data_IF_147525496998
#
_entry.id   IF_147525496998
#
_cell.length_a   1.000
_cell.length_b   1.000
_cell.length_c   1.000
_cell.angle_alpha   90.00
_cell.angle_beta   90.00
_cell.angle_gamma   90.00
#
_symmetry.space_group_name_H-M   'P 1'
#
loop_
_entity.id
_entity.type
_entity.pdbx_description
1 polymer ?
#
# COMPACT_ATOMS: atom_id res chain seq x y z
N UNK A 1 22.24 -12.78 -18.57
CA UNK A 1 22.74 -11.44 -18.82
C UNK A 1 21.64 -10.40 -18.26
N UNK A 2 20.78 -10.29 -18.71
CA UNK A 2 19.41 -9.50 -19.04
C UNK A 2 19.21 -9.72 -17.08
N UNK A 3 18.73 -10.69 -16.36
CA UNK A 3 18.66 -10.65 -14.82
C UNK A 3 19.70 -10.50 -13.89
N UNK A 4 20.94 -10.36 -14.54
CA UNK A 4 21.98 -10.02 -13.64
C UNK A 4 22.56 -8.41 -13.95
N UNK A 5 22.19 -7.81 -15.20
CA UNK A 5 21.88 -6.68 -15.21
C UNK A 5 21.01 -5.99 -14.57
N UNK A 6 19.75 -6.35 -14.45
CA UNK A 6 19.03 -6.01 -13.43
C UNK A 6 19.17 -5.78 -12.15
N UNK A 7 19.17 -7.23 -11.66
CA UNK A 7 19.75 -7.09 -10.33
C UNK A 7 20.93 -6.30 -9.87
N UNK A 8 21.88 -6.14 -10.82
CA UNK A 8 23.33 -5.09 -11.08
C UNK A 8 22.85 -3.72 -10.39
N UNK A 9 21.73 -2.98 -11.03
CA UNK A 9 21.31 -1.57 -10.44
C UNK A 9 20.67 -1.42 -9.45
N UNK A 10 20.12 -3.06 -8.74
CA UNK A 10 19.60 -2.62 -7.47
C UNK A 10 20.49 -3.21 -6.42
N UNK A 11 22.02 -3.52 -6.96
CA UNK A 11 22.85 -4.12 -6.10
C UNK A 11 22.32 -5.57 -5.58
N UNK A 12 21.70 -6.33 -6.09
CA UNK A 12 20.70 -7.46 -5.70
C UNK A 12 21.42 -8.82 -6.05
N UNK A 13 22.67 -8.70 -7.04
CA UNK A 13 23.69 -9.84 -6.99
C UNK A 13 23.98 -10.60 -5.89
N UNK A 14 23.69 -11.65 -5.87
CA UNK A 14 23.81 -12.79 -4.63
C UNK A 14 25.07 -13.34 -5.25
N UNK A 15 26.30 -13.52 -3.93
CA UNK A 15 27.52 -14.79 -3.98
C UNK A 15 26.82 -15.70 -4.88
N UNK A 16 28.18 -16.26 -5.51
CA UNK A 16 29.50 -15.65 -5.95
C UNK A 16 29.81 -14.61 -6.86
N UNK A 17 28.59 -14.20 -7.15
CA UNK A 17 28.48 -13.68 -8.33
C UNK A 17 28.53 -11.89 -7.46
N UNK A 18 29.67 -10.99 -8.10
CA UNK A 18 29.87 -9.61 -7.69
C UNK A 18 30.38 -8.69 -8.78
N UNK A 19 29.74 -7.13 -8.04
CA UNK A 19 29.97 -6.24 -9.20
C UNK A 19 31.83 -5.83 -8.91
N UNK A 20 32.02 -5.89 -9.91
CA UNK A 20 33.59 -6.13 -9.87
C UNK A 20 34.02 -4.18 -10.17
N UNK A 21 33.46 -3.26 -11.39
CA UNK A 21 33.53 -2.18 -11.40
C UNK A 21 32.57 -1.94 -12.28
N UNK A 22 33.09 -0.24 -12.41
CA UNK A 22 31.70 0.61 -12.99
C UNK A 22 31.16 1.92 -12.45
N UNK A 23 29.69 2.41 -12.85
CA UNK A 23 29.18 3.22 -12.35
C UNK A 23 27.30 2.85 -12.67
N UNK A 24 27.07 3.21 -11.54
CA UNK A 24 25.04 2.72 -11.99
C UNK A 24 24.67 4.29 -11.69
N UNK A 25 24.75 5.40 -12.07
CA UNK A 25 24.16 6.67 -12.29
C UNK A 25 22.69 6.75 -12.77
N UNK A 26 22.17 7.53 -11.33
CA UNK A 26 20.70 7.49 -11.06
C UNK A 26 20.56 9.25 -10.40
N UNK A 27 20.05 9.73 -11.31
CA UNK A 27 19.98 11.54 -11.16
C UNK A 27 21.33 12.20 -10.80
N UNK A 28 21.34 12.35 -9.78
CA UNK A 28 22.54 13.01 -9.30
C UNK A 28 23.73 12.17 -8.51
N UNK A 29 22.86 10.50 -8.15
CA UNK A 29 23.88 9.90 -7.69
C UNK A 29 24.48 8.76 -8.21
N UNK A 30 25.55 7.90 -7.65
CA UNK A 30 26.05 7.00 -7.97
C UNK A 30 25.84 5.98 -7.26
N UNK A 31 24.79 4.59 -7.55
CA UNK A 31 24.35 3.95 -6.74
C UNK A 31 25.32 3.23 -6.09
N UNK A 32 26.64 2.76 -6.43
CA UNK A 32 27.31 1.81 -6.53
C UNK A 32 28.04 2.73 -5.16
N UNK A 33 28.05 3.71 -4.93
CA UNK A 33 29.17 4.26 -4.05
C UNK A 33 28.46 4.34 -2.94
N UNK A 34 26.92 4.32 -2.83
CA UNK A 34 25.95 4.47 -1.83
C UNK A 34 26.29 3.94 -0.45
N UNK A 35 26.26 4.05 0.67
CA UNK A 35 25.83 3.26 1.74
C UNK A 35 24.96 2.69 1.69
N UNK A 36 24.90 1.40 2.22
CA UNK A 36 23.49 0.02 2.32
C UNK A 36 22.05 0.91 2.76
N UNK A 37 22.72 2.02 4.03
CA UNK A 37 21.35 2.49 4.66
C UNK A 37 20.98 3.37 3.61
N UNK A 38 21.46 3.70 3.09
CA UNK A 38 21.22 5.24 1.66
C UNK A 38 20.06 3.97 0.48
N UNK A 39 21.07 3.24 -0.32
CA UNK A 39 20.88 2.30 -0.80
C UNK A 39 19.28 1.62 -0.72
N UNK A 40 18.98 1.53 0.79
CA UNK A 40 17.45 1.07 0.70
C UNK A 40 16.68 2.21 0.88
N UNK A 41 17.00 3.53 0.89
CA UNK A 41 15.71 4.35 0.48
C UNK A 41 15.53 4.59 -0.95
N UNK A 42 16.46 4.09 -2.27
CA UNK A 42 16.89 4.28 -3.28
C UNK A 42 15.33 2.68 -3.67
N UNK A 43 15.85 1.83 -2.75
CA UNK A 43 14.93 0.48 -3.38
C UNK A 43 13.00 0.24 -2.80
N UNK A 44 12.73 -0.02 -3.51
CA UNK A 44 11.42 0.33 -3.56
C UNK A 44 10.50 1.86 -3.40
N UNK A 45 11.32 2.59 -2.94
CA UNK A 45 10.59 4.04 -2.92
C UNK A 45 10.81 4.88 -4.34
N UNK A 46 12.05 4.93 -4.51
CA UNK A 46 12.50 5.29 -6.50
C UNK A 46 12.79 4.63 -7.33
N UNK A 47 13.15 3.16 -6.55
CA UNK A 47 13.42 2.26 -7.98
C UNK A 47 12.81 0.96 -7.72
N UNK A 48 11.87 -0.33 -7.99
CA UNK A 48 11.35 -0.61 -7.61
C UNK A 48 11.55 -2.06 -8.96
N UNK A 49 11.55 -3.23 -8.55
CA UNK A 49 11.47 -4.29 -9.41
C UNK A 49 10.39 -5.24 -9.33
N UNK A 50 10.29 -5.90 -10.39
CA UNK A 50 9.47 -7.08 -10.82
C UNK A 50 10.33 -8.22 -10.82
N UNK A 51 10.35 -8.83 -10.21
CA UNK A 51 10.77 -10.45 -10.50
C UNK A 51 10.25 -11.08 -11.15
N UNK A 52 10.91 -12.07 -12.27
CA UNK A 52 10.69 -13.27 -13.10
C UNK A 52 9.50 -14.29 -12.44
N UNK A 53 9.89 -14.46 -11.32
CA UNK A 53 8.67 -15.27 -10.26
C UNK A 53 7.92 -14.57 -9.49
N UNK A 54 6.70 -13.90 -9.80
CA UNK A 54 5.54 -13.48 -8.64
C UNK A 54 5.53 -14.42 -7.71
N UNK A 55 5.12 -15.68 -8.38
CA UNK A 55 4.74 -17.27 -7.33
C UNK A 55 5.56 -16.80 -6.04
N UNK A 56 6.66 -16.73 -6.10
CA UNK A 56 7.73 -17.27 -5.36
C UNK A 56 7.90 -15.75 -4.29
N UNK A 57 7.36 -14.70 -4.72
CA UNK A 57 7.27 -13.38 -3.99
C UNK A 57 6.74 -12.82 -3.09
N UNK A 58 5.39 -13.34 -3.00
CA UNK A 58 4.13 -13.72 -2.08
C UNK A 58 4.31 -14.73 -1.38
N UNK A 59 4.70 -14.43 -0.14
CA UNK A 59 4.58 -15.30 1.40
C UNK A 59 3.03 -16.15 1.45
N UNK A 60 2.82 -17.32 1.23
CA UNK A 60 2.01 -18.21 1.28
C UNK A 60 0.98 -18.47 2.23
N UNK A 61 1.39 -18.15 3.56
CA UNK A 61 0.97 -17.90 4.66
C UNK A 61 0.31 -16.39 5.03
N UNK A 62 0.52 -15.59 4.39
CA UNK A 62 0.25 -14.14 5.13
C UNK A 62 -0.82 -13.70 3.95
N UNK A 63 -1.85 -12.89 4.71
CA UNK A 63 -3.19 -12.34 3.56
C UNK A 63 -2.25 -11.42 2.68
N UNK A 64 -3.16 -10.99 1.65
CA UNK A 64 -2.81 -10.34 0.67
C UNK A 64 -2.91 -9.24 1.34
N UNK A 65 -3.58 -8.46 1.75
CA UNK A 65 -3.70 -7.52 2.12
C UNK A 65 -2.39 -7.13 3.11
N UNK A 66 -2.13 -7.93 4.50
CA UNK A 66 -0.88 -7.76 5.07
C UNK A 66 0.37 -7.64 4.40
N UNK A 67 0.40 -8.40 3.31
CA UNK A 67 1.53 -8.02 2.51
C UNK A 67 1.70 -7.20 1.95
N UNK A 68 0.39 -6.39 1.11
CA UNK A 68 0.60 -5.20 0.76
C UNK A 68 0.49 -4.12 1.27
N UNK A 69 -0.27 -4.00 2.63
CA UNK A 69 -0.15 -2.74 3.47
C UNK A 69 1.93 -3.21 4.21
N UNK A 70 1.96 -4.12 4.45
CA UNK A 70 3.59 -3.96 4.69
C UNK A 70 4.55 -3.07 3.95
N UNK A 71 4.48 -2.81 2.08
CA UNK A 71 5.00 -2.22 1.63
C UNK A 71 4.81 -0.43 2.13
N UNK A 72 3.56 -0.26 2.83
CA UNK A 72 3.06 1.27 3.11
C UNK A 72 3.87 1.70 4.23
N UNK A 73 3.88 0.25 5.26
CA UNK A 73 4.17 0.38 6.89
C UNK A 73 6.01 1.12 6.44
N UNK A 74 6.31 0.16 6.06
CA UNK A 74 7.93 -0.12 5.51
C UNK A 74 8.39 1.33 4.47
N UNK A 75 7.73 2.20 4.43
CA UNK A 75 7.90 3.09 3.47
C UNK A 75 7.86 4.51 2.84
N UNK A 76 6.69 4.48 3.69
CA UNK A 76 5.40 5.73 4.08
C UNK A 76 5.19 5.85 5.37
N UNK A 77 5.83 5.76 6.45
CA UNK A 77 5.57 6.26 7.69
C UNK A 77 5.11 7.54 7.99
N UNK A 78 5.31 8.44 7.25
CA UNK A 78 5.32 9.86 7.44
C UNK A 78 3.99 10.10 6.93
N UNK A 79 3.68 9.12 5.54
CA UNK A 79 2.10 9.86 4.82
C UNK A 79 1.01 8.96 6.20
N UNK A 80 1.61 7.61 6.33
CA UNK A 80 0.47 6.78 7.52
C UNK A 80 0.51 7.46 8.46
N UNK A 81 1.30 8.16 9.07
CA UNK A 81 1.07 8.51 10.59
C UNK A 81 0.22 10.04 10.39
N UNK A 82 0.83 11.06 9.31
CA UNK A 82 -0.58 11.96 8.98
C UNK A 82 -2.06 12.06 8.80
N UNK A 83 -2.12 10.78 7.87
CA UNK A 83 -3.68 10.32 7.68
C UNK A 83 -4.50 9.53 8.71
N UNK A 84 -3.88 8.62 9.44
CA UNK A 84 -4.09 8.19 10.18
C UNK A 84 -4.63 9.84 11.86
N UNK A 85 -3.67 11.04 11.86
CA UNK A 85 -4.10 11.90 12.98
C UNK A 85 -5.14 12.72 12.36
N UNK A 86 -5.11 12.95 10.75
CA UNK A 86 -6.21 13.78 10.19
C UNK A 86 -7.65 12.77 10.75
N UNK A 87 -7.68 11.79 10.62
CA UNK A 87 -8.91 10.71 10.78
C UNK A 87 -9.12 10.72 12.26
N UNK A 88 -8.19 10.98 13.28
CA UNK A 88 -8.48 10.97 14.36
C UNK A 88 -8.89 12.32 15.08
N UNK A 89 -8.50 13.43 14.22
CA UNK A 89 -8.71 14.84 14.19
C UNK A 89 -10.35 15.10 13.97
N UNK A 90 -10.79 14.31 12.43
CA UNK A 90 -11.88 14.75 11.95
C UNK A 90 -13.07 13.99 13.50
N UNK A 91 -12.54 12.93 13.90
CA UNK A 91 -13.40 11.65 14.77
C UNK A 91 -13.58 12.68 16.23
N UNK A 92 -12.35 13.22 16.75
CA UNK A 92 -12.86 14.37 17.53
C UNK A 92 -13.53 15.54 17.25
N UNK A 93 -13.49 16.28 16.17
CA UNK A 93 -14.38 17.11 16.33
C UNK A 93 -15.86 16.43 15.88
N UNK A 94 -16.00 15.71 15.13
CA UNK A 94 -17.41 15.17 15.18
C UNK A 94 -18.06 14.57 16.69
N UNK A 95 -17.11 13.73 17.45
CA UNK A 95 -17.47 13.98 18.95
C UNK A 95 -17.66 15.26 20.03
N UNK A 96 -16.90 16.52 19.35
CA UNK A 96 -17.30 17.77 19.73
C UNK A 96 -18.48 18.31 19.83
N UNK A 97 -19.25 18.29 18.24
CA UNK A 97 -20.28 18.57 17.47
C UNK A 97 -21.06 17.78 17.97
N UNK A 98 -21.34 16.62 18.54
CA UNK A 98 -22.29 15.70 19.53
C UNK A 98 -22.94 16.39 20.52
N UNK A 99 -21.67 16.32 21.57
CA UNK A 99 -21.64 16.85 22.89
C UNK A 99 -22.42 18.48 22.95
N UNK A 100 -22.08 18.92 21.84
CA UNK A 100 -23.01 20.41 22.08
C UNK A 100 -24.14 20.21 21.56
N UNK A 101 -24.54 19.49 20.34
CA UNK A 101 -26.24 19.13 20.11
C UNK A 101 -26.94 18.86 21.28
N UNK A 102 -25.69 17.65 21.96
CA UNK A 102 -26.76 17.29 23.12
C UNK A 102 -27.28 18.05 24.09
N UNK A 103 -26.28 18.96 24.78
CA UNK A 103 -27.14 20.57 25.21
C UNK A 103 -27.28 20.87 24.74
N UNK A 104 -27.55 21.05 23.76
CA UNK A 104 -29.03 22.06 22.86
C UNK A 104 -30.19 21.32 22.75
N UNK A 105 -30.10 20.46 23.47
CA UNK A 105 -31.47 19.56 23.00
C UNK A 105 -32.45 19.38 24.11
N UNK A 106 -31.93 20.25 25.68
CA UNK A 106 -32.68 20.28 26.99
C UNK A 106 -33.81 21.55 26.27
N UNK A 107 -33.34 23.04 25.48
CA UNK A 107 -34.09 24.13 25.28
C UNK A 107 -35.05 23.82 24.20
N UNK A 108 -35.22 22.72 23.33
CA UNK A 108 -35.50 22.89 21.98
C UNK A 108 -36.74 21.73 22.08
N UNK A 109 -38.23 22.14 21.19
CA UNK A 109 -39.05 21.65 21.56
C UNK A 109 -39.64 21.42 19.87
N UNK A 110 -40.54 20.65 19.61
CA UNK A 110 -41.18 20.33 18.46
C UNK A 110 -40.11 19.71 17.19
N UNK A 111 -40.36 20.13 16.74
CA UNK A 111 -39.41 19.68 14.84
C UNK A 111 -37.96 19.48 15.07
N UNK A 112 -37.54 21.29 15.40
CA UNK A 112 -36.09 20.92 16.06
C UNK A 112 -35.71 20.30 16.45
N UNK A 113 -35.89 19.46 17.72
CA UNK A 113 -35.77 18.33 18.19
C UNK A 113 -35.57 17.26 17.81
N UNK A 114 -36.21 16.70 16.91
CA UNK A 114 -36.30 15.94 16.15
C UNK A 114 -35.29 15.86 15.25
N UNK A 115 -34.99 17.13 14.25
CA UNK A 115 -33.83 16.92 13.41
C UNK A 115 -32.71 17.31 14.18
N UNK A 116 -32.34 17.36 15.58
CA UNK A 116 -31.39 17.66 16.05
C UNK A 116 -30.94 16.06 17.09
N UNK A 117 -31.90 15.35 17.19
CA UNK A 117 -32.36 13.82 17.83
C UNK A 117 -31.54 12.72 16.27
N UNK A 118 -31.49 12.85 15.35
CA UNK A 118 -31.22 12.27 14.31
C UNK A 118 -29.89 12.76 13.81
N UNK A 119 -29.43 14.00 13.79
CA UNK A 119 -28.29 14.22 13.40
C UNK A 119 -27.24 13.45 14.49
N UNK A 120 -27.67 13.72 15.94
CA UNK A 120 -26.86 12.66 17.20
C UNK A 120 -26.83 11.52 16.93
N UNK A 121 -27.89 10.66 15.95
CA UNK A 121 -27.76 9.57 15.95
C UNK A 121 -27.13 8.87 15.01
N UNK A 122 -27.08 10.12 13.74
CA UNK A 122 -25.80 10.00 13.01
C UNK A 122 -24.52 9.77 13.35
N UNK A 123 -24.04 11.00 14.30
CA UNK A 123 -22.72 11.43 14.94
C UNK A 123 -22.57 10.01 15.89
N UNK A 124 -23.36 9.75 16.45
CA UNK A 124 -23.00 8.72 17.43
C UNK A 124 -22.41 7.14 16.67
N UNK A 125 -23.40 7.42 15.39
CA UNK A 125 -22.76 5.76 14.65
C UNK A 125 -21.08 6.23 13.96
N UNK A 126 -21.00 7.58 13.14
CA UNK A 126 -19.96 7.87 12.93
C UNK A 126 -18.83 7.96 13.50
N UNK A 127 -18.99 7.95 14.80
CA UNK A 127 -17.74 8.28 15.82
C UNK A 127 -17.99 7.18 17.10
N UNK A 128 -18.24 6.18 16.31
CA UNK A 128 -18.20 4.57 16.64
C UNK A 128 -17.11 3.91 17.03
N UNK A 129 -16.43 3.72 16.21
CA UNK A 129 -14.78 3.22 15.38
C UNK A 129 -14.19 3.84 15.97
N UNK A 130 -12.43 3.61 16.84
CA UNK A 130 -12.11 5.01 16.64
C UNK A 130 -10.87 4.12 15.88
N UNK A 131 -10.40 5.16 14.36
CA UNK A 131 -9.45 4.76 13.80
C UNK A 131 -8.37 4.54 14.12
N UNK A 132 -7.48 3.01 13.96
CA UNK A 132 -5.72 2.93 13.86
C UNK A 132 -5.22 3.05 12.64
N UNK A 133 -4.11 2.32 12.98
CA UNK A 133 -2.93 2.70 11.40
C UNK A 133 -3.51 1.16 10.71
N UNK A 134 -3.88 0.31 11.25
CA UNK A 134 -4.40 -0.48 10.14
C UNK A 134 -5.67 -0.05 9.43
N UNK A 135 -6.49 0.57 10.05
CA UNK A 135 -7.38 1.21 8.98
C UNK A 135 -6.53 1.94 7.42
N UNK A 136 -6.04 2.98 7.62
CA UNK A 136 -5.04 3.59 7.02
C UNK A 136 -4.16 2.02 5.94
N UNK A 137 -3.87 1.40 6.53
CA UNK A 137 -3.34 0.83 5.73
C UNK A 137 -4.04 -0.30 5.15
N UNK A 138 -5.20 -0.78 5.57
CA UNK A 138 -5.91 -1.73 4.28
C UNK A 138 -6.61 -0.77 3.79
N UNK A 139 -7.07 0.12 3.51
CA UNK A 139 -7.12 1.92 2.56
C UNK A 139 -6.43 2.23 1.38
N UNK A 140 -5.35 2.29 1.90
CA UNK A 140 -4.07 2.10 1.01
C UNK A 140 -4.14 1.01 -0.27
N UNK A 141 -3.67 -0.51 0.76
CA UNK A 141 -3.86 -1.74 0.37
C UNK A 141 -4.97 -1.49 -0.91
N UNK A 142 -6.25 -1.31 -0.11
CA UNK A 142 -7.35 -1.90 -1.01
C UNK A 142 -7.47 -0.69 -2.35
N UNK A 143 -6.47 0.31 -2.14
CA UNK A 143 -6.60 1.54 -3.10
C UNK A 143 -5.64 0.90 -4.43
N UNK A 144 -4.74 0.52 -4.25
CA UNK A 144 -3.79 -0.10 -5.08
C UNK A 144 -3.95 -0.72 -5.90
N UNK A 145 -4.52 -2.17 -4.94
CA UNK A 145 -5.31 -3.27 -5.28
C UNK A 145 -6.45 -2.85 -6.77
N UNK A 146 -6.91 -1.54 -6.56
CA UNK A 146 -8.35 -1.61 -7.65
C UNK A 146 -7.55 -0.94 -8.57
N UNK A 147 -6.84 0.18 -8.01
CA UNK A 147 -5.66 0.36 -9.52
C UNK A 147 -4.74 -0.09 -10.16
N UNK A 148 -4.67 -1.43 -10.25
CA UNK A 148 -4.37 -2.83 -11.17
C UNK A 148 -5.57 -3.30 -11.34
N UNK A 149 -6.58 -2.89 -11.36
CA UNK A 149 -7.86 -3.76 -12.20
C UNK A 149 -8.32 -4.80 -11.36
N UNK A 150 -8.59 -4.70 -10.12
CA UNK A 150 -9.11 -5.58 -9.73
C UNK A 150 -10.48 -5.45 -8.76
N UNK A 151 -11.69 -5.77 -9.58
CA UNK A 151 -12.85 -5.24 -8.94
C UNK A 151 -13.25 -5.40 -7.22
N UNK A 152 -12.76 -6.74 -7.12
CA UNK A 152 -13.14 -7.11 -5.38
C UNK A 152 -12.23 -7.15 -4.88
N UNK A 153 -11.24 -5.40 -4.98
CA UNK A 153 -9.96 -5.08 -3.97
C UNK A 153 -10.19 -5.87 -2.35
N UNK A 154 -11.78 -5.23 -1.84
CA UNK A 154 -12.02 -5.40 -0.85
C UNK A 154 -11.74 -7.15 -0.24
N UNK A 155 -12.43 -8.17 -1.16
CA UNK A 155 -12.57 -8.98 -0.95
C UNK A 155 -10.72 -10.27 -0.89
N UNK A 156 -10.21 -9.29 -1.76
CA UNK A 156 -8.86 -9.75 -2.28
C UNK A 156 -7.74 -9.65 -0.84
N UNK A 157 -8.01 -8.54 -0.39
CA UNK A 157 -7.25 -8.24 0.93
C UNK A 157 -7.21 -8.88 2.19
N UNK A 158 -8.47 -9.84 2.09
CA UNK A 158 -8.47 -11.25 3.38
C UNK A 158 -8.18 -12.78 2.81
N UNK A 159 -7.69 -12.39 1.15
CA UNK A 159 -7.07 -13.73 0.63
C UNK A 159 -5.60 -14.07 0.69
N UNK A 160 -5.54 -14.95 0.86
CA UNK A 160 -3.95 -15.94 0.48
C UNK A 160 -3.63 -15.88 -0.79
N UNK A 161 -2.53 -15.89 -0.70
CA UNK A 161 -1.68 -15.79 -2.28
C UNK A 161 -2.26 -17.45 -3.06
N UNK A 162 -2.24 -18.58 -2.61
CA UNK A 162 -3.16 -19.93 -3.03
C UNK A 162 -4.37 -19.83 -3.52
N UNK A 163 -5.37 -18.57 -3.22
CA UNK A 163 -6.52 -18.73 -2.85
C UNK A 163 -6.48 -17.51 -4.44
N UNK A 164 -5.25 -16.92 -5.13
CA UNK A 164 -5.53 -16.55 -6.31
C UNK A 164 -5.38 -17.21 -7.89
N UNK A 165 -5.92 -16.49 -8.86
CA UNK A 165 -5.10 -16.92 -10.34
C UNK A 165 -3.58 -16.64 -10.19
N UNK A 166 -3.00 -17.11 -11.31
CA UNK A 166 -1.89 -16.30 -11.63
C UNK A 166 -1.84 -14.88 -12.00
N UNK A 167 -2.53 -14.73 -13.01
CA UNK A 167 -2.87 -12.98 -12.79
C UNK A 167 -3.06 -12.27 -12.24
N UNK A 168 -3.77 -12.75 -11.22
CA UNK A 168 -4.42 -11.90 -9.89
C UNK A 168 -2.71 -11.78 -9.05
N UNK A 169 -2.36 -12.79 -8.75
CA UNK A 169 -0.90 -12.62 -7.85
C UNK A 169 -0.17 -11.78 -8.70
N UNK A 170 0.33 -11.41 -10.06
CA UNK A 170 0.48 -10.90 -10.51
C UNK A 170 0.60 -9.51 -10.22
N UNK A 171 -1.10 -9.19 -10.54
CA UNK A 171 -1.96 -7.82 -10.50
C UNK A 171 -1.32 -7.54 -9.15
N UNK A 172 -1.38 -7.90 -7.85
CA UNK A 172 -1.09 -8.23 -6.99
C UNK A 172 0.84 -7.58 -6.38
N UNK A 173 1.51 -8.21 -7.31
CA UNK A 173 2.69 -8.04 -7.65
C UNK A 173 3.26 -6.24 -7.56
N UNK A 174 2.49 -5.62 -8.78
CA UNK A 174 2.35 -4.59 -9.74
C UNK A 174 2.04 -3.84 -8.85
N UNK A 175 1.00 -4.55 -7.89
CA UNK A 175 0.49 -3.20 -7.07
C UNK A 175 1.31 -3.29 -6.12
N UNK A 176 2.11 -3.84 -5.16
CA UNK A 176 2.93 -3.84 -4.14
C UNK A 176 4.27 -2.73 -5.17
N UNK A 177 4.53 -3.47 -6.35
CA UNK A 177 5.69 -2.79 -7.10
C UNK A 177 5.52 -0.87 -7.68
N UNK A 178 4.13 -0.69 -7.25
CA UNK A 178 3.51 0.69 -7.39
C UNK A 178 3.38 1.39 -6.11
N UNK A 179 3.31 0.34 -5.46
CA UNK A 179 2.74 0.96 -3.99
C UNK A 179 3.40 2.25 -3.11
N UNK A 180 4.77 2.67 -4.01
CA UNK A 180 5.69 4.07 -3.37
C UNK A 180 5.34 5.02 -4.68
N UNK A 181 5.06 4.56 -5.71
CA UNK A 181 5.03 5.35 -6.66
C UNK A 181 6.33 5.93 -7.22
N UNK A 182 7.05 4.79 -7.74
CA UNK A 182 8.72 4.78 -7.92
C UNK A 182 9.06 5.73 -9.23
N UNK A 183 9.93 6.13 -9.59
CA UNK A 183 10.16 7.04 -10.39
C UNK A 183 10.56 6.14 -11.85
N UNK A 184 11.26 4.56 -11.01
CA UNK A 184 11.91 3.78 -12.48
C UNK A 184 11.78 2.31 -12.11
N UNK A 185 10.45 1.71 -12.58
CA UNK A 185 10.30 0.18 -12.59
C UNK A 185 10.95 -0.72 -13.41
N UNK A 186 11.89 -1.64 -12.94
CA UNK A 186 12.32 -3.00 -13.58
C UNK A 186 11.78 -3.74 -13.61
N UNK A 187 11.65 -4.22 -14.97
CA UNK A 187 10.25 -5.53 -15.15
C UNK A 187 11.52 -6.66 -15.57
N UNK A 188 12.04 -7.45 -14.72
CA UNK A 188 12.40 -8.84 -15.45
C UNK A 188 11.72 -10.11 -15.39
N UNK A 189 11.14 -10.08 -16.81
CA UNK A 189 10.54 -10.86 -17.88
C UNK A 189 8.87 -11.28 -17.06
N UNK A 190 8.27 -10.03 -16.78
CA UNK A 190 6.86 -9.79 -16.14
C UNK A 190 5.98 -10.61 -16.41
N UNK A 191 6.16 -10.97 -17.61
CA UNK A 191 5.08 -11.87 -18.54
C UNK A 191 5.04 -13.57 -18.84
N UNK A 192 5.88 -13.64 -18.25
CA UNK A 192 6.53 -15.29 -18.19
C UNK A 192 5.82 -16.50 -17.58
N UNK A 193 5.00 -15.98 -16.43
CA UNK A 193 4.11 -16.78 -16.03
C UNK A 193 2.51 -16.79 -16.10
N UNK A 194 2.44 -15.47 -16.97
CA UNK A 194 0.94 -15.87 -17.82
C UNK A 194 0.68 -16.95 -18.75
N UNK A 195 0.17 -17.59 -18.70
CA UNK A 195 -0.41 -18.43 -19.60
C UNK A 195 -0.12 -18.16 -21.19
N UNK A 196 -0.16 -19.06 -21.77
CA UNK A 196 -0.02 -19.07 -23.19
C UNK A 196 -1.26 -18.12 -24.10
N UNK A 197 -2.17 -18.17 -23.68
CA UNK A 197 -3.78 -18.09 -24.11
C UNK A 197 -4.23 -16.56 -23.55
N UNK A 198 -2.74 -15.42 -23.06
CA UNK A 198 -3.27 -14.20 -23.36
C UNK A 198 -2.10 -13.33 -24.06
N UNK A 199 -1.65 -13.80 -24.68
CA UNK A 199 -0.59 -13.27 -25.56
C UNK A 199 -0.88 -13.52 -27.19
N UNK A 200 -2.23 -13.74 -27.49
CA UNK A 200 -2.56 -13.50 -28.87
C UNK A 200 -3.49 -12.16 -29.12
#
# INVERSE_FOLDING_TARGET
GKSVTALSILRLVREPGKIIEGSIKYKDFNLLDLPETEMRNFRGKNITMIFQDPLNSLNPVISVGDQVSEVFLLHQQDILKKELDERLLVRKNKKNKKKELKKQLGELTGEERNKIQKEIKKLKVETHHLPVLKDVLLDKAEQIIKEVGIADARGILKRYPHELSGGMRQRIMIAMALSCNPDLLIADEPTTALDVTIQA
#
